data_IF_574583698409
#
_entry.id   IF_574583698409
#
_cell.length_a   1.000
_cell.length_b   1.000
_cell.length_c   1.000
_cell.angle_alpha   90.00
_cell.angle_beta   90.00
_cell.angle_gamma   90.00
#
_symmetry.space_group_name_H-M   'P 1'
#
loop_
_entity.id
_entity.type
_entity.pdbx_description
1 polymer ?
#
# COMPACT_ATOMS: atom_id res chain seq x y z
N UNK A 1 27.70 3.83 -18.74
CA UNK A 1 27.09 4.14 -17.38
C UNK A 1 26.61 2.66 -17.50
N UNK A 2 26.39 1.65 -16.44
CA UNK A 2 26.11 0.52 -16.15
C UNK A 2 24.81 0.62 -15.72
N UNK A 3 23.58 -0.03 -15.64
CA UNK A 3 22.30 -0.20 -15.03
C UNK A 3 22.55 -1.62 -14.33
N UNK A 4 21.87 -1.75 -12.93
CA UNK A 4 22.15 -2.70 -11.77
C UNK A 4 20.43 -2.55 -11.44
N UNK A 5 19.45 -3.42 -11.99
CA UNK A 5 18.25 -3.83 -12.01
C UNK A 5 18.15 -4.64 -10.61
N UNK A 6 17.22 -3.80 -9.22
CA UNK A 6 17.52 -4.54 -8.22
C UNK A 6 15.77 -4.90 -8.24
N UNK A 7 15.19 -5.69 -8.02
CA UNK A 7 13.75 -6.09 -7.92
C UNK A 7 13.49 -6.59 -6.14
N UNK A 8 12.84 -5.62 -5.71
CA UNK A 8 12.59 -5.55 -4.54
C UNK A 8 11.13 -4.95 -3.93
N UNK A 9 10.25 -5.63 -3.42
CA UNK A 9 8.86 -5.70 -3.06
C UNK A 9 8.76 -4.96 -2.00
N UNK A 10 9.34 -4.80 -1.04
CA UNK A 10 9.23 -4.00 0.50
C UNK A 10 9.39 -2.55 0.16
N UNK A 11 8.62 -1.74 0.37
CA UNK A 11 8.88 -0.04 -0.17
C UNK A 11 9.46 0.08 0.80
N UNK A 12 9.77 -0.51 2.13
CA UNK A 12 10.56 -0.06 3.22
C UNK A 12 12.10 -0.48 3.40
N UNK A 13 12.00 -1.24 2.78
CA UNK A 13 13.59 -1.74 1.77
C UNK A 13 14.08 -0.82 1.01
N UNK A 14 13.09 -0.53 -0.17
CA UNK A 14 13.44 0.54 -1.33
C UNK A 14 13.95 2.20 -0.36
N UNK A 15 13.28 2.21 0.10
CA UNK A 15 13.42 3.51 1.12
C UNK A 15 14.61 3.94 1.73
N UNK A 16 14.83 2.88 2.39
CA UNK A 16 16.02 2.66 3.23
C UNK A 16 16.98 2.62 2.52
N UNK A 17 17.51 1.83 1.35
CA UNK A 17 18.22 1.57 0.67
C UNK A 17 18.59 3.43 -0.46
N UNK A 18 17.22 3.72 -1.05
CA UNK A 18 17.80 5.48 -1.43
C UNK A 18 18.14 6.60 -0.06
N UNK A 19 17.98 6.26 1.41
CA UNK A 19 18.12 6.82 2.34
C UNK A 19 19.72 6.75 2.66
N UNK A 20 20.54 5.35 2.32
CA UNK A 20 21.50 5.05 2.01
C UNK A 20 22.25 5.73 1.07
N UNK A 21 21.85 5.94 0.02
CA UNK A 21 22.77 6.03 -1.22
C UNK A 21 22.71 5.20 -1.92
N UNK A 22 22.75 3.53 -1.54
CA UNK A 22 22.33 2.38 -2.46
C UNK A 22 21.83 2.17 -4.03
N UNK A 23 20.62 3.22 -3.67
CA UNK A 23 19.66 3.41 -5.25
C UNK A 23 20.19 4.80 -5.18
N UNK A 24 20.21 4.79 -6.91
CA UNK A 24 19.92 6.27 -7.28
C UNK A 24 18.48 6.94 -7.60
N UNK A 25 17.81 5.83 -7.84
CA UNK A 25 16.57 6.08 -8.19
C UNK A 25 15.62 4.79 -7.79
N UNK A 26 14.29 4.93 -8.42
CA UNK A 26 13.50 3.97 -7.84
C UNK A 26 12.08 4.16 -9.06
N UNK A 27 11.75 2.63 -8.95
CA UNK A 27 9.99 2.80 -9.91
C UNK A 27 9.18 3.03 -8.79
N UNK A 28 8.04 3.80 -9.08
CA UNK A 28 6.90 3.34 -7.73
C UNK A 28 5.74 4.14 -8.03
N UNK A 29 4.65 4.02 -7.53
CA UNK A 29 3.32 4.91 -8.06
C UNK A 29 3.78 6.24 -6.89
N UNK A 30 2.62 7.28 -6.92
CA UNK A 30 3.17 8.65 -7.13
C UNK A 30 2.72 8.54 -5.31
N UNK A 31 1.37 7.78 -4.75
CA UNK A 31 1.00 7.71 -3.26
C UNK A 31 2.55 7.41 -2.34
N UNK A 32 3.10 6.53 -3.08
CA UNK A 32 4.42 5.90 -2.29
C UNK A 32 5.61 7.35 -1.99
N UNK A 33 5.59 8.06 -3.09
CA UNK A 33 6.99 8.80 -3.31
C UNK A 33 6.51 10.06 -1.94
N UNK A 34 4.91 10.24 -1.72
CA UNK A 34 4.42 11.20 -0.83
C UNK A 34 4.29 10.73 0.91
N UNK A 35 4.47 8.92 0.68
CA UNK A 35 4.83 8.73 1.67
C UNK A 35 6.10 8.65 2.41
N UNK A 36 7.17 8.18 1.56
CA UNK A 36 8.26 8.48 1.63
C UNK A 36 8.85 9.74 1.75
N UNK A 37 8.30 10.59 1.22
CA UNK A 37 8.37 12.02 1.77
C UNK A 37 8.13 12.71 3.03
N UNK A 38 6.93 11.79 3.50
CA UNK A 38 6.43 12.38 4.93
C UNK A 38 7.37 11.84 5.68
N UNK A 39 8.04 10.80 5.38
CA UNK A 39 8.99 10.32 6.08
C UNK A 39 10.71 10.26 6.06
N UNK A 40 11.13 11.72 5.50
CA UNK A 40 11.95 12.28 5.61
C UNK A 40 12.89 12.00 4.40
N UNK A 41 12.51 11.28 3.40
CA UNK A 41 12.83 10.62 2.63
C UNK A 41 13.40 11.40 1.44
N UNK A 42 14.91 11.97 0.87
CA UNK A 42 15.19 12.71 -0.06
C UNK A 42 15.09 12.61 -1.37
N UNK A 43 13.85 12.11 -1.61
CA UNK A 43 13.29 11.50 -2.93
C UNK A 43 12.48 12.49 -4.00
N UNK A 44 13.00 12.70 -5.44
CA UNK A 44 11.93 13.68 -6.24
C UNK A 44 11.36 12.90 -7.28
N UNK A 45 9.69 13.13 -7.98
CA UNK A 45 9.19 12.82 -8.47
C UNK A 45 10.24 12.99 -9.64
N UNK A 46 10.88 12.81 -11.34
CA UNK A 46 11.37 13.36 -12.41
C UNK A 46 11.00 12.88 -13.52
N UNK A 47 10.62 12.05 -13.40
CA UNK A 47 9.58 11.30 -14.83
C UNK A 47 8.45 10.69 -14.50
N UNK A 48 7.11 10.66 -15.24
CA UNK A 48 5.93 9.14 -15.42
C UNK A 48 6.53 8.59 -16.41
N UNK A 49 6.22 7.38 -16.00
CA UNK A 49 7.29 5.91 -16.92
C UNK A 49 6.36 5.32 -17.09
N UNK A 50 4.73 5.19 -16.31
CA UNK A 50 3.28 4.61 -16.96
C UNK A 50 2.43 5.46 -16.04
N UNK A 51 0.93 5.16 -16.41
CA UNK A 51 0.00 5.83 -15.62
C UNK A 51 -0.80 4.78 -15.07
N UNK A 52 -1.70 3.79 -14.23
CA UNK A 52 -2.45 3.08 -14.03
C UNK A 52 -3.72 3.27 -14.60
N UNK A 53 -4.67 2.62 -15.24
CA UNK A 53 -5.98 2.49 -15.57
C UNK A 53 -7.04 2.61 -14.16
N UNK A 54 -6.06 1.98 -13.47
CA UNK A 54 -6.67 0.67 -12.80
C UNK A 54 -6.30 -0.65 -12.28
N UNK A 55 -6.10 -0.90 -11.40
CA UNK A 55 -6.31 -2.63 -10.76
C UNK A 55 -6.47 -2.63 -9.95
N UNK A 56 -6.18 -1.80 -8.76
CA UNK A 56 -5.97 -1.74 -7.05
C UNK A 56 -8.20 -1.83 -7.01
N UNK A 57 -8.27 -3.06 -5.95
CA UNK A 57 -9.28 -3.69 -5.34
C UNK A 57 -9.65 -3.60 -3.78
N UNK A 58 -11.07 -3.85 -3.12
CA UNK A 58 -10.86 -4.44 -2.20
C UNK A 58 -11.63 -5.63 -2.46
N UNK A 59 -11.47 -6.61 -2.55
CA UNK A 59 -12.05 -8.27 -2.14
C UNK A 59 -12.69 -8.58 -0.78
N UNK A 60 -14.08 -8.80 -0.39
CA UNK A 60 -14.41 -9.19 0.36
C UNK A 60 -15.36 -10.25 0.64
N UNK A 61 -16.06 -11.02 1.08
CA UNK A 61 -17.13 -11.92 1.48
C UNK A 61 -18.19 -11.19 1.29
N UNK A 62 -19.53 -11.88 0.62
CA UNK A 62 -20.90 -11.51 0.30
C UNK A 62 -21.59 -10.49 0.83
N UNK A 63 -21.19 -11.02 2.71
CA UNK A 63 -21.78 -9.82 3.87
C UNK A 63 -21.37 -8.79 4.15
N UNK A 64 -20.00 -8.60 3.57
CA UNK A 64 -19.51 -6.69 3.28
C UNK A 64 -19.93 -5.85 2.11
N UNK A 65 -20.98 -5.63 2.59
CA UNK A 65 -21.69 -4.34 1.65
C UNK A 65 -21.20 -2.86 1.55
N UNK A 66 -20.53 -2.45 2.85
CA UNK A 66 -20.58 -0.88 2.99
C UNK A 66 -18.90 -1.06 3.68
N UNK A 67 -18.42 -0.03 3.84
CA UNK A 67 -17.10 0.23 4.32
C UNK A 67 -17.18 0.21 5.71
N UNK A 68 -18.10 0.32 6.36
CA UNK A 68 -18.48 0.66 7.59
C UNK A 68 -18.59 -1.35 7.94
N UNK A 69 -18.92 -2.41 7.37
CA UNK A 69 -19.24 -3.43 7.60
C UNK A 69 -17.87 -3.96 7.77
N UNK A 70 -16.57 -3.06 7.33
CA UNK A 70 -14.93 -3.99 8.16
C UNK A 70 -14.98 -3.56 9.01
N UNK A 71 -15.58 -2.53 10.09
CA UNK A 71 -15.08 -2.43 11.94
C UNK A 71 -15.16 -4.20 12.36
N UNK A 72 -14.17 -4.11 12.94
CA UNK A 72 -13.92 -5.23 13.74
C UNK A 72 -13.33 -6.19 12.72
N UNK A 73 -13.30 -6.24 11.46
CA UNK A 73 -12.78 -7.43 10.54
C UNK A 73 -11.51 -7.60 10.51
N UNK A 74 -10.69 -8.12 10.12
CA UNK A 74 -9.19 -8.85 9.98
C UNK A 74 -9.37 -8.07 8.29
N UNK A 75 -8.45 -7.47 7.87
CA UNK A 75 -8.15 -6.81 6.58
C UNK A 75 -6.56 -6.90 6.28
N UNK A 76 -6.55 -7.80 5.30
CA UNK A 76 -4.91 -8.04 4.35
C UNK A 76 -4.79 -7.19 3.61
N UNK A 77 -3.21 -6.34 3.98
CA UNK A 77 -2.77 -5.78 2.94
C UNK A 77 -1.14 -5.46 3.22
N UNK A 78 -0.35 -5.07 2.50
CA UNK A 78 0.88 -4.59 2.93
C UNK A 78 1.00 -3.32 3.36
N UNK A 79 1.95 -3.61 4.42
CA UNK A 79 2.63 -1.82 4.96
C UNK A 79 3.23 -0.87 4.48
N UNK A 80 2.98 0.30 4.51
CA UNK A 80 3.11 1.02 3.68
C UNK A 80 3.61 1.36 2.25
N UNK A 81 2.37 0.70 1.69
CA UNK A 81 2.34 0.02 0.34
C UNK A 81 0.82 0.77 0.05
N UNK A 82 0.91 0.92 -1.78
CA UNK A 82 -0.60 1.03 -2.18
C UNK A 82 -1.30 0.61 -1.47
N UNK A 83 -1.72 -0.45 -1.16
CA UNK A 83 -2.71 -0.93 -0.32
C UNK A 83 -2.86 -0.46 0.73
N UNK A 84 -2.25 0.15 1.63
CA UNK A 84 -2.40 0.69 2.79
C UNK A 84 -3.10 2.50 2.39
N UNK A 85 -2.47 2.52 1.28
CA UNK A 85 -2.50 4.19 0.79
C UNK A 85 -4.50 4.10 0.58
N UNK A 86 -4.61 2.94 -0.34
CA UNK A 86 -5.84 3.08 -0.77
C UNK A 86 -7.12 2.44 0.15
N UNK A 87 -6.84 1.58 1.50
CA UNK A 87 -7.82 1.35 2.26
C UNK A 87 -7.45 3.19 3.35
N UNK A 88 -6.61 3.37 3.25
CA UNK A 88 -6.63 4.77 4.51
C UNK A 88 -7.53 5.80 4.01
N UNK A 89 -7.30 5.51 2.12
CA UNK A 89 -8.28 6.74 2.20
C UNK A 89 -9.46 7.05 1.87
N UNK A 90 -9.78 4.97 1.35
CA UNK A 90 -11.46 4.83 1.80
C UNK A 90 -11.69 5.22 3.11
N UNK A 91 -11.17 4.86 3.98
CA UNK A 91 -11.56 5.12 5.73
C UNK A 91 -11.67 6.61 6.25
N UNK A 92 -10.71 7.99 5.06
CA UNK A 92 -10.83 8.91 5.20
C UNK A 92 -11.94 9.93 4.41
N UNK A 93 -12.17 8.92 3.37
CA UNK A 93 -13.32 9.87 3.12
C UNK A 93 -14.32 9.25 3.70
N UNK A 94 -14.99 8.52 4.42
CA UNK A 94 -15.92 8.31 5.53
C UNK A 94 -15.43 8.38 6.63
N UNK A 95 -14.15 9.18 6.71
CA UNK A 95 -13.75 10.05 8.57
C UNK A 95 -15.23 10.31 9.19
N UNK A 96 -16.20 11.30 8.86
CA UNK A 96 -16.76 11.83 9.04
C UNK A 96 -18.12 10.81 9.66
N UNK A 97 -17.71 10.06 9.31
CA UNK A 97 -18.80 8.96 10.43
C UNK A 97 -18.11 7.98 11.27
N UNK A 98 -17.17 8.86 11.90
CA UNK A 98 -15.92 7.82 12.92
C UNK A 98 -14.74 7.32 12.27
N UNK A 99 -14.92 6.74 11.01
CA UNK A 99 -14.10 5.59 10.63
C UNK A 99 -12.74 5.78 10.55
N UNK A 100 -11.59 4.91 11.02
CA UNK A 100 -9.84 5.03 10.95
C UNK A 100 -9.68 3.76 11.19
N UNK A 101 -8.61 3.46 10.45
CA UNK A 101 -7.40 2.30 10.71
C UNK A 101 -7.34 1.15 12.05
N UNK A 102 -7.85 2.04 12.89
CA UNK A 102 -7.50 1.35 14.51
C UNK A 102 -9.18 0.56 14.83
N UNK A 103 -9.97 0.79 14.02
CA UNK A 103 -11.49 0.21 13.72
C UNK A 103 -10.97 -0.99 12.98
N UNK A 104 -10.56 -2.02 12.47
CA UNK A 104 -9.67 -2.63 11.86
C UNK A 104 -8.74 -3.66 12.38
N UNK A 105 -8.54 -5.03 12.24
CA UNK A 105 -7.59 -5.70 12.51
C UNK A 105 -6.83 -6.00 10.94
N UNK A 106 -5.69 -5.18 10.95
CA UNK A 106 -4.56 -5.05 9.96
C UNK A 106 -3.76 -6.55 10.29
N UNK A 107 -3.92 -7.13 9.09
CA UNK A 107 -3.19 -8.33 8.61
C UNK A 107 -1.65 -8.23 7.53
N UNK A 108 -1.09 -7.91 8.19
CA UNK A 108 0.21 -7.31 7.16
C UNK A 108 0.41 -8.62 6.34
N UNK A 109 0.17 -8.46 5.06
CA UNK A 109 0.73 -9.70 3.32
C UNK A 109 0.91 -8.73 2.42
N UNK A 110 1.59 -9.62 1.46
CA UNK A 110 2.37 -9.30 0.13
C UNK A 110 0.84 -9.58 -0.65
N UNK A 111 0.81 -8.71 -1.72
CA UNK A 111 -0.70 -8.85 -2.26
C UNK A 111 -1.18 -9.98 -2.47
N UNK A 112 -0.02 -10.98 -3.10
CA UNK A 112 0.03 -12.19 -3.52
C UNK A 112 -0.56 -13.41 -2.18
N UNK A 113 0.29 -12.75 -1.17
CA UNK A 113 -0.17 -13.41 0.06
C UNK A 113 -1.55 -13.48 0.44
N UNK A 114 -2.14 -12.55 0.75
CA UNK A 114 -3.38 -11.81 0.97
C UNK A 114 -4.66 -12.34 -0.16
N UNK A 115 -4.31 -12.40 -0.91
CA UNK A 115 -5.16 -13.25 -2.32
C UNK A 115 -5.49 -14.31 -1.73
N UNK A 116 -4.41 -14.90 -1.23
CA UNK A 116 -4.53 -16.46 -1.18
C UNK A 116 -5.26 -17.06 0.04
N UNK A 117 -4.90 -15.98 0.99
CA UNK A 117 -5.61 -16.16 2.51
C UNK A 117 -6.93 -16.05 2.26
N UNK A 118 -7.26 -15.32 1.98
CA UNK A 118 -8.91 -14.40 1.44
C UNK A 118 -9.61 -16.28 0.54
N UNK A 119 -9.04 -16.54 -0.37
CA UNK A 119 -9.42 -18.09 -1.21
C UNK A 119 -8.92 -18.74 -0.29
N UNK A 120 -8.79 -19.42 1.03
CA UNK A 120 -8.36 -19.86 1.94
C UNK A 120 -9.66 -19.83 3.37
N UNK A 121 -10.23 -18.32 3.46
CA UNK A 121 -10.73 -18.11 4.55
C UNK A 121 -10.04 -17.85 5.58
N UNK A 122 -9.21 -17.28 5.73
CA UNK A 122 -8.03 -16.82 7.00
C UNK A 122 -8.36 -15.56 7.52
N UNK A 123 -9.13 -14.82 6.12
CA UNK A 123 -8.97 -13.27 6.59
C UNK A 123 -10.57 -12.92 5.86
#
# INVERSE_FOLDING_TARGET
>A
IELVFIDEQLDSARRDAFKQGMLDCEAGTIDLLVSKRAQDTPIVAVLEIDHSLGSDGIVATEDIRTVEDLIGKKVAFARDDVGETFISYLFYKFYKKGLSLDDITIVPRRPEDAWLAFLNGEE
#
